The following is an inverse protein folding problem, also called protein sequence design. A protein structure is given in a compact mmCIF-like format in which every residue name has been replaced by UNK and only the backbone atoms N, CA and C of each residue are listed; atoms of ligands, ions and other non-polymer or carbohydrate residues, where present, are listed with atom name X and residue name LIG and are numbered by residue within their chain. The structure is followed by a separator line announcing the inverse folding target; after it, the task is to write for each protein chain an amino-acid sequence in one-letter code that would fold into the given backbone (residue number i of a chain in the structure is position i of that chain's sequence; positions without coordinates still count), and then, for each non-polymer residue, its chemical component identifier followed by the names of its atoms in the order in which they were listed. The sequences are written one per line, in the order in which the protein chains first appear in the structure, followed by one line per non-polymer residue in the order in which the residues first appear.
data_IF_882986017443
#
_entry.id   IF_882986017443
#
_cell.length_a   1.000
_cell.length_b   1.000
_cell.length_c   1.000
_cell.angle_alpha   90.00
_cell.angle_beta   90.00
_cell.angle_gamma   90.00
#
_symmetry.space_group_name_H-M   'P 1'
#
loop_
_entity.id
_entity.type
_entity.pdbx_description
1 polymer ?
#
# COMPACT_ATOMS: atom_id res chain seq x y z
N UNK A 1 -3.44 0.25 20.64
CA UNK A 1 -2.80 0.04 19.59
C UNK A 1 -2.47 -1.01 18.68
N UNK A 2 -3.10 -1.83 18.06
CA UNK A 2 -1.87 -3.04 17.51
C UNK A 2 -0.84 -2.49 16.31
N UNK A 3 0.40 -3.01 16.71
CA UNK A 3 1.20 -2.72 15.36
C UNK A 3 0.74 -3.26 13.97
N UNK A 4 1.36 -2.41 13.28
CA UNK A 4 1.22 -2.61 11.49
C UNK A 4 2.69 -2.95 11.12
N UNK A 5 3.45 -3.18 11.49
CA UNK A 5 4.38 -3.27 11.26
C UNK A 5 4.91 -4.93 10.89
N UNK A 6 5.29 -5.34 9.64
CA UNK A 6 5.46 -6.23 9.21
C UNK A 6 5.95 -7.72 10.03
N UNK A 7 7.36 -7.20 11.21
CA UNK A 7 7.63 -7.96 11.79
C UNK A 7 7.23 -8.39 13.42
N UNK A 8 5.88 -7.44 13.45
CA UNK A 8 4.98 -7.66 14.22
C UNK A 8 3.23 -8.09 13.95
N UNK A 9 3.48 -8.49 12.90
CA UNK A 9 2.18 -9.23 12.01
C UNK A 9 2.09 -10.33 11.22
N UNK A 10 0.94 -11.14 11.69
CA UNK A 10 0.87 -12.11 10.61
C UNK A 10 0.10 -11.68 8.89
N UNK A 11 0.20 -12.63 8.02
CA UNK A 11 -0.21 -12.30 6.88
C UNK A 11 -1.85 -12.12 7.01
N UNK A 12 -2.75 -12.73 8.01
CA UNK A 12 -3.69 -12.75 8.18
C UNK A 12 -3.77 -11.61 9.03
N UNK A 13 -3.35 -11.26 9.75
CA UNK A 13 -3.56 -9.63 10.93
C UNK A 13 -3.54 -8.48 9.82
N UNK A 14 -2.25 -8.49 8.94
CA UNK A 14 -1.89 -7.68 7.36
C UNK A 14 -3.98 -7.42 6.84
N UNK A 15 -3.86 -8.85 6.26
CA UNK A 15 -5.43 -8.72 5.52
C UNK A 15 -6.08 -8.03 6.26
N UNK A 16 -6.65 -8.02 7.80
CA UNK A 16 -7.70 -7.15 8.30
C UNK A 16 -7.26 -6.16 8.51
N UNK A 17 -6.28 -5.03 8.73
CA UNK A 17 -5.44 -4.35 8.74
C UNK A 17 -6.21 -3.38 7.90
N UNK A 18 -5.51 -3.62 6.52
CA UNK A 18 -6.09 -3.55 5.25
C UNK A 18 -7.44 -3.29 4.84
N UNK A 19 -8.30 -4.15 5.40
CA UNK A 19 -9.43 -4.19 5.20
C UNK A 19 -10.49 -3.42 6.35
N UNK A 20 -10.21 -2.85 7.24
CA UNK A 20 -10.48 -2.32 8.44
C UNK A 20 -10.51 -0.78 7.73
N UNK A 21 -8.86 -0.48 7.43
CA UNK A 21 -8.51 0.66 6.93
C UNK A 21 -8.96 1.29 5.49
N UNK A 22 -9.63 0.36 4.79
CA UNK A 22 -10.68 0.67 3.81
C UNK A 22 -11.81 1.29 4.06
N UNK A 23 -12.19 0.90 5.41
CA UNK A 23 -13.71 0.86 5.87
C UNK A 23 -14.35 -0.49 5.68
N UNK A 24 -15.02 -0.44 6.57
CA UNK A 24 -16.08 -1.98 6.11
C UNK A 24 -16.69 -1.84 4.66
N UNK A 25 -16.47 -3.13 3.98
CA UNK A 25 -16.48 -3.24 2.49
C UNK A 25 -18.25 -3.76 2.75
N UNK A 26 -18.70 -3.80 3.79
CA UNK A 26 -20.19 -4.28 4.02
C UNK A 26 -21.30 -3.56 2.78
N UNK A 27 -20.32 -2.49 2.18
CA UNK A 27 -21.05 -1.99 1.12
C UNK A 27 -20.52 -2.81 0.12
N UNK A 28 -21.72 -3.69 -0.28
CA UNK A 28 -21.92 -4.70 -1.58
C UNK A 28 -21.27 -3.83 -2.49
N UNK A 29 -19.91 -3.45 -3.20
CA UNK A 29 -19.64 -2.94 -3.97
C UNK A 29 -18.40 -3.84 -5.01
N UNK A 30 -18.85 -4.63 -5.79
CA UNK A 30 -18.89 -5.37 -6.29
C UNK A 30 -17.95 -5.47 -7.89
N UNK A 31 -16.25 -4.74 -7.20
CA UNK A 31 -15.50 -4.11 -7.64
C UNK A 31 -14.41 -3.13 -7.56
N UNK A 32 -15.23 -2.63 -6.46
CA UNK A 32 -14.52 -1.26 -6.07
C UNK A 32 -13.21 -1.05 -5.51
N UNK A 33 -13.09 -2.46 -4.45
CA UNK A 33 -12.08 -2.91 -3.49
C UNK A 33 -10.95 -3.36 -4.21
N UNK A 34 -10.97 -3.56 -5.56
CA UNK A 34 -9.99 -4.52 -6.02
C UNK A 34 -8.78 -3.61 -6.20
N UNK A 35 -9.02 -2.47 -6.93
CA UNK A 35 -7.26 -1.57 -7.32
C UNK A 35 -6.98 -1.25 -5.55
N UNK A 36 -7.78 -1.01 -4.62
CA UNK A 36 -7.37 -0.91 -3.09
C UNK A 36 -6.02 -1.27 -2.60
N UNK A 37 -6.84 -2.63 -2.86
CA UNK A 37 -6.19 -3.72 -2.15
C UNK A 37 -5.21 -4.16 -3.03
N UNK A 38 -4.76 -4.24 -4.23
CA UNK A 38 -3.47 -4.12 -5.13
C UNK A 38 -2.35 -3.32 -4.80
N UNK A 39 -3.10 -2.33 -4.54
CA UNK A 39 -1.63 -1.58 -3.50
C UNK A 39 -0.98 -1.46 -2.31
N UNK A 40 -2.07 -2.52 -1.35
CA UNK A 40 -1.33 -2.90 0.04
C UNK A 40 -1.02 -4.42 0.11
N UNK A 41 -0.95 -5.39 -1.39
CA UNK A 41 -0.54 -6.46 -1.62
C UNK A 41 0.62 -6.78 -1.21
N UNK A 42 1.61 -6.05 -1.64
CA UNK A 42 2.95 -5.97 -0.75
C UNK A 42 3.61 -6.15 0.61
N UNK A 43 2.62 -5.52 1.17
CA UNK A 43 2.62 -5.26 2.49
C UNK A 43 1.53 -6.46 2.89
N UNK A 44 0.58 -6.87 2.98
CA UNK A 44 0.46 -8.15 2.85
C UNK A 44 0.62 -9.43 2.92
N UNK A 45 1.81 -9.40 1.62
CA UNK A 45 2.59 -10.42 1.34
C UNK A 45 4.39 -10.25 2.26
N UNK A 46 3.94 -9.37 3.12
CA UNK A 46 5.44 -8.88 4.08
C UNK A 46 6.69 -9.05 3.31
N UNK A 47 6.47 -7.82 2.22
CA UNK A 47 7.72 -7.65 0.90
C UNK A 47 7.97 -6.14 1.43
N UNK A 48 6.81 -5.16 1.64
CA UNK A 48 7.16 -4.01 1.63
C UNK A 48 6.37 -3.45 3.03
N UNK A 49 6.85 -2.49 3.55
CA UNK A 49 6.27 -1.96 5.44
C UNK A 49 5.04 -0.49 4.24
N UNK A 50 4.18 -0.42 5.26
CA UNK A 50 2.85 0.74 4.41
C UNK A 50 3.49 1.93 4.37
N UNK A 51 4.21 2.36 5.11
CA UNK A 51 5.16 3.43 4.83
C UNK A 51 5.79 3.54 3.66
N UNK A 52 6.54 2.68 3.25
CA UNK A 52 6.96 2.66 1.74
C UNK A 52 6.31 2.57 0.74
N UNK A 53 5.41 1.66 1.16
CA UNK A 53 4.09 2.11 -0.06
C UNK A 53 3.01 2.84 -0.41
N UNK A 54 3.26 4.29 0.69
CA UNK A 54 2.38 5.14 0.70
C UNK A 54 3.34 6.38 -0.05
N UNK A 55 4.85 6.14 0.02
CA UNK A 55 5.80 6.63 -0.02
C UNK A 55 5.81 7.10 -1.58
N UNK A 56 5.47 5.47 -2.06
CA UNK A 56 5.61 5.35 -3.66
C UNK A 56 4.22 6.00 -4.24
N UNK A 57 3.55 6.06 -3.87
CA UNK A 57 2.22 6.18 -4.13
C UNK A 57 2.36 7.95 -3.97
N UNK A 58 3.00 8.76 -3.14
CA UNK A 58 2.66 10.23 -3.13
C UNK A 58 3.86 10.69 -3.74
N UNK A 59 4.95 9.90 -4.12
CA UNK A 59 5.58 10.74 -5.18
C UNK A 59 5.22 10.73 -6.39
N UNK A 60 4.45 9.53 -6.58
CA UNK A 60 3.58 9.36 -8.48
C UNK A 60 2.83 10.31 -8.34
N UNK A 61 1.71 10.49 -7.21
CA UNK A 61 0.94 11.48 -7.33
C UNK A 61 1.15 13.46 -7.44
N UNK A 62 2.53 13.60 -6.93
CA UNK A 62 2.59 14.73 -7.30
C UNK A 62 3.51 15.18 -8.17
N UNK A 63 4.09 14.14 -8.85
CA UNK A 63 4.28 14.40 -10.51
C UNK A 63 3.93 13.60 -11.98
N UNK A 64 2.75 13.29 -11.70
CA UNK A 64 1.52 13.35 -12.47
C UNK A 64 1.63 12.30 -13.52
N UNK A 65 2.55 11.48 -13.27
CA UNK A 65 3.14 10.28 -13.97
C UNK A 65 2.31 8.78 -13.02
N UNK A 66 1.40 8.42 -13.61
CA UNK A 66 0.97 7.16 -13.31
C UNK A 66 1.70 5.95 -13.25
N UNK A 67 2.39 5.45 -12.33
CA UNK A 67 3.56 4.30 -12.36
C UNK A 67 4.99 4.14 -11.85
N UNK A 68 5.12 2.74 -11.65
CA UNK A 68 6.67 3.04 -11.01
C UNK A 68 7.74 3.54 -12.13
N UNK A 69 8.36 4.58 -12.35
CA UNK A 69 9.54 4.81 -12.92
C UNK A 69 10.63 4.70 -11.82
N UNK A 70 11.42 4.21 -12.05
CA UNK A 70 13.02 4.07 -11.06
C UNK A 70 13.44 4.79 -11.89
N UNK A 71 13.83 6.28 -11.77
CA UNK A 71 14.75 7.03 -11.71
C UNK A 71 15.79 7.09 -11.31
N UNK A 72 17.15 6.54 -11.45
CA UNK A 72 17.76 6.75 -10.81
C UNK A 72 18.58 8.11 -10.58
N UNK A 73 19.47 8.33 -9.29
CA UNK A 73 19.32 9.60 -8.39
C UNK A 73 20.82 9.96 -8.97
N UNK A 74 20.65 10.23 -10.45
CA UNK A 74 21.50 11.40 -11.17
C UNK A 74 21.75 12.69 -10.72
N UNK A 75 22.37 12.57 -9.22
CA UNK A 75 23.24 13.68 -8.74
C UNK A 75 24.72 13.79 -9.64
N UNK A 76 24.45 15.12 -10.42
CA UNK A 76 25.88 15.79 -11.32
C UNK A 76 25.78 17.30 -10.86
N UNK A 77 26.76 17.52 -10.60
CA UNK A 77 27.17 19.42 -10.04
C UNK A 77 27.34 19.90 -11.48
#
# INVERSE_FOLDING_TARGET
MNSILIKDTTREERERIVAESIGNIDGNCDGCSAGLIEMYQPYIDGVKEIRDINMEFRAHYESGVDGPAKADCGYKM
#
